data_IF_193596951150
#
_entry.id   IF_193596951150
#
_cell.length_a   1.000
_cell.length_b   1.000
_cell.length_c   1.000
_cell.angle_alpha   90.00
_cell.angle_beta   90.00
_cell.angle_gamma   90.00
#
_symmetry.space_group_name_H-M   'P 1'
#
loop_
_entity.id
_entity.type
_entity.pdbx_description
1 polymer ?
#
# COMPACT_ATOMS: atom_id res chain seq x y z
N UNK A 1 15.00 28.30 -13.51
CA UNK A 1 14.07 28.82 -13.12
C UNK A 1 13.38 28.05 -14.70
N UNK A 2 12.93 26.46 -14.22
CA UNK A 2 11.78 26.31 -15.38
C UNK A 2 10.34 26.11 -14.25
N UNK A 3 9.26 27.08 -14.93
CA UNK A 3 8.14 26.96 -14.54
C UNK A 3 7.05 25.64 -14.89
N UNK A 4 7.02 24.53 -14.31
CA UNK A 4 5.78 23.78 -14.37
C UNK A 4 4.70 24.47 -13.50
N UNK A 5 3.33 25.01 -15.08
CA UNK A 5 2.26 25.41 -13.98
C UNK A 5 1.18 24.44 -14.83
N UNK A 6 0.88 23.47 -14.00
CA UNK A 6 0.20 22.63 -14.28
C UNK A 6 -1.12 23.31 -13.37
N UNK A 7 -2.44 23.66 -14.04
CA UNK A 7 -3.42 23.99 -13.52
C UNK A 7 -4.33 22.73 -13.20
N UNK A 8 -4.50 22.56 -12.08
CA UNK A 8 -5.84 21.44 -12.06
C UNK A 8 -7.50 22.30 -12.04
N UNK A 9 -7.86 21.23 -13.22
CA UNK A 9 -9.28 22.29 -13.54
C UNK A 9 -10.37 21.82 -12.62
N UNK A 10 -11.46 22.90 -12.28
CA UNK A 10 -12.49 22.76 -10.97
C UNK A 10 -13.39 21.63 -11.45
N UNK A 11 -13.37 21.19 -10.31
CA UNK A 11 -14.21 20.08 -10.06
C UNK A 11 -15.90 20.33 -10.07
N UNK A 12 -16.66 20.13 -10.84
CA UNK A 12 -18.34 20.90 -10.91
C UNK A 12 -18.31 19.32 -10.58
N UNK A 13 -19.22 19.34 -8.78
CA UNK A 13 -20.05 18.64 -8.22
C UNK A 13 -21.63 18.73 -9.17
N UNK A 14 -22.03 18.58 -10.05
CA UNK A 14 -23.29 18.38 -9.37
C UNK A 14 -23.77 16.77 -9.09
N UNK A 15 -25.68 16.92 -8.29
CA UNK A 15 -26.11 16.09 -7.46
C UNK A 15 -26.29 14.93 -8.04
N UNK A 16 -26.51 13.71 -6.46
CA UNK A 16 -26.79 12.51 -6.20
C UNK A 16 -27.37 11.59 -7.48
N UNK A 17 -26.04 11.13 -7.13
CA UNK A 17 -25.84 9.34 -7.72
C UNK A 17 -24.27 9.12 -7.50
N UNK A 18 -23.30 8.62 -6.46
CA UNK A 18 -21.98 8.62 -6.42
C UNK A 18 -21.83 7.53 -7.68
N UNK A 19 -21.81 7.36 -8.75
CA UNK A 19 -21.09 6.77 -9.62
C UNK A 19 -19.67 7.39 -9.22
N UNK A 20 -18.62 7.01 -9.19
CA UNK A 20 -17.56 7.21 -9.20
C UNK A 20 -16.92 7.08 -10.70
N UNK A 21 -16.80 8.44 -11.37
CA UNK A 21 -16.63 8.67 -12.98
C UNK A 21 -14.98 8.21 -12.49
N UNK A 22 -14.57 7.62 -13.98
CA UNK A 22 -13.73 6.81 -14.14
C UNK A 22 -12.25 8.03 -14.70
N UNK A 23 -11.38 8.45 -13.62
CA UNK A 23 -10.27 10.06 -14.18
C UNK A 23 -9.99 9.40 -14.78
N UNK A 24 -10.25 10.44 -15.97
CA UNK A 24 -9.46 10.60 -17.57
C UNK A 24 -8.36 11.63 -17.59
N UNK A 25 -6.83 10.63 -17.62
CA UNK A 25 -5.70 11.32 -17.90
C UNK A 25 -5.34 11.48 -18.99
N UNK A 26 -4.89 12.75 -19.48
CA UNK A 26 -4.61 13.00 -20.38
C UNK A 26 -3.15 13.52 -20.59
N UNK A 27 -1.91 12.91 -21.02
CA UNK A 27 -0.77 13.67 -21.32
C UNK A 27 -0.70 14.65 -22.43
N UNK A 28 -0.60 15.47 -22.34
CA UNK A 28 -0.95 16.98 -23.23
C UNK A 28 -0.30 16.85 -24.35
N UNK A 29 0.90 15.96 -24.59
CA UNK A 29 2.24 15.60 -25.42
C UNK A 29 1.56 15.08 -26.95
N UNK A 30 0.54 13.65 -26.65
CA UNK A 30 0.34 13.33 -27.69
C UNK A 30 -0.90 13.39 -29.00
N UNK A 31 -1.84 14.50 -28.64
CA UNK A 31 -2.93 15.19 -29.69
C UNK A 31 -3.68 14.28 -30.51
N UNK A 32 -3.66 12.99 -29.92
CA UNK A 32 -4.99 11.48 -30.31
C UNK A 32 -5.50 11.58 -29.13
N UNK A 33 -6.66 11.45 -29.54
CA UNK A 33 -7.93 11.58 -28.39
C UNK A 33 -8.80 10.34 -28.23
N UNK A 34 -8.26 9.05 -29.60
CA UNK A 34 -8.97 7.90 -29.39
C UNK A 34 -7.46 6.89 -28.70
N UNK A 35 -8.03 6.75 -27.51
CA UNK A 35 -6.79 5.65 -26.46
C UNK A 35 -7.79 5.12 -25.51
N UNK A 36 -6.96 3.94 -25.47
CA UNK A 36 -6.67 2.96 -24.08
C UNK A 36 -6.66 3.54 -22.69
N UNK A 37 -7.46 4.56 -22.07
CA UNK A 37 -6.50 5.31 -20.92
C UNK A 37 -6.45 4.19 -19.67
N UNK A 38 -6.58 3.24 -19.62
CA UNK A 38 -6.19 2.78 -18.98
C UNK A 38 -4.44 2.32 -18.26
N UNK A 39 -3.90 2.16 -19.74
CA UNK A 39 -2.32 2.19 -19.06
C UNK A 39 -1.77 3.33 -18.81
N UNK A 40 -2.10 4.53 -19.25
CA UNK A 40 -1.81 5.76 -18.88
C UNK A 40 -2.36 6.29 -17.37
N UNK A 41 -3.76 5.55 -16.57
CA UNK A 41 -4.11 5.67 -14.96
C UNK A 41 -2.83 5.10 -14.53
N UNK A 42 -2.39 3.66 -15.29
CA UNK A 42 -1.84 2.69 -14.22
C UNK A 42 0.05 3.06 -13.96
N UNK A 43 0.18 3.71 -15.50
CA UNK A 43 1.81 3.98 -15.16
C UNK A 43 1.96 5.47 -14.47
N UNK A 44 0.31 6.42 -14.57
CA UNK A 44 0.47 7.58 -13.78
C UNK A 44 0.67 7.48 -12.07
N UNK A 45 -0.22 6.29 -11.00
CA UNK A 45 -0.69 6.10 -10.37
C UNK A 45 0.62 5.41 -9.81
N UNK A 46 1.22 4.12 -10.45
CA UNK A 46 2.37 3.63 -10.29
C UNK A 46 3.60 4.72 -9.67
N UNK A 47 3.89 5.65 -10.91
CA UNK A 47 4.73 6.85 -10.93
C UNK A 47 4.23 7.57 -9.50
N UNK A 48 3.20 8.39 -9.09
CA UNK A 48 3.37 8.90 -8.31
C UNK A 48 3.38 7.99 -7.36
N UNK A 49 2.74 7.28 -6.93
CA UNK A 49 3.48 6.48 -5.51
C UNK A 49 4.77 6.07 -5.20
N UNK A 50 5.70 5.91 -6.44
CA UNK A 50 7.21 5.53 -6.39
C UNK A 50 7.29 7.25 -6.14
N UNK A 51 6.86 8.35 -6.68
CA UNK A 51 7.60 9.91 -6.27
C UNK A 51 6.83 9.80 -4.91
N UNK A 52 6.17 9.30 -4.25
CA UNK A 52 5.56 9.77 -2.68
C UNK A 52 6.17 8.98 -2.16
N UNK A 53 6.86 7.83 -2.22
CA UNK A 53 7.57 6.70 -1.38
C UNK A 53 9.17 7.14 -1.17
N UNK A 54 9.58 7.00 -2.62
CA UNK A 54 11.47 7.41 -2.81
C UNK A 54 11.67 9.35 -2.89
N UNK A 55 10.74 9.49 -3.60
CA UNK A 55 12.05 11.11 -3.87
C UNK A 55 11.56 12.61 -3.36
N UNK A 56 10.02 11.91 -2.34
CA UNK A 56 9.28 13.30 -1.81
C UNK A 56 9.67 12.56 -0.24
N UNK A 57 10.09 11.80 -0.10
CA UNK A 57 10.22 11.25 1.20
C UNK A 57 9.03 11.41 2.26
N UNK A 58 7.61 10.87 1.91
CA UNK A 58 6.51 11.31 2.77
C UNK A 58 6.28 10.10 3.53
N UNK A 59 6.70 8.81 3.31
CA UNK A 59 7.11 7.48 4.11
C UNK A 59 8.94 7.15 4.30
N UNK A 60 8.94 5.98 5.64
CA UNK A 60 10.11 5.75 6.27
C UNK A 60 9.58 4.69 6.58
N UNK A 61 10.91 4.56 6.70
CA UNK A 61 11.02 2.52 7.67
C UNK A 61 11.12 1.43 6.46
N UNK A 62 11.15 0.18 6.64
CA UNK A 62 11.78 -1.04 5.49
C UNK A 62 10.70 -0.99 4.52
N UNK A 63 11.42 -1.37 3.51
CA UNK A 63 10.13 -1.43 2.47
C UNK A 63 10.16 -3.04 2.44
N UNK A 64 8.84 -3.69 2.29
CA UNK A 64 7.79 -2.76 1.54
C UNK A 64 6.66 -2.77 3.04
N UNK A 65 7.22 -2.20 4.17
CA UNK A 65 6.39 -2.40 5.34
C UNK A 65 6.57 -0.52 5.74
N UNK A 66 6.50 0.30 4.81
CA UNK A 66 6.47 1.76 4.93
C UNK A 66 5.37 2.36 5.85
N UNK A 67 5.69 3.39 6.93
CA UNK A 67 5.46 4.49 7.55
C UNK A 67 5.49 5.73 7.44
N UNK A 68 3.93 6.63 7.48
CA UNK A 68 3.97 7.88 7.22
C UNK A 68 5.14 8.39 7.80
N UNK A 69 6.05 9.63 6.76
CA UNK A 69 6.91 10.34 7.60
C UNK A 69 6.02 11.67 8.68
N UNK A 70 6.45 11.85 9.73
CA UNK A 70 5.77 12.66 10.63
C UNK A 70 6.43 14.30 10.65
N UNK A 71 6.60 14.75 9.19
CA UNK A 71 7.23 16.06 9.06
C UNK A 71 5.92 17.28 8.87
N UNK A 72 5.68 18.23 10.07
CA UNK A 72 4.42 18.70 10.30
C UNK A 72 4.45 19.16 8.60
N UNK A 73 5.04 19.82 7.97
CA UNK A 73 5.23 20.62 6.91
C UNK A 73 4.90 19.37 5.34
N UNK A 74 4.37 18.17 5.87
CA UNK A 74 3.91 17.24 4.68
C UNK A 74 2.28 16.76 4.91
N UNK A 75 2.01 16.84 5.83
CA UNK A 75 0.53 16.61 6.04
C UNK A 75 -0.50 16.59 4.76
N UNK A 76 -0.80 17.58 4.08
CA UNK A 76 -1.29 17.65 3.12
C UNK A 76 -0.98 17.01 2.11
N UNK A 77 0.46 16.69 1.61
CA UNK A 77 1.02 15.76 0.93
C UNK A 77 0.63 14.45 1.20
N UNK A 78 0.31 13.92 2.27
CA UNK A 78 -0.03 12.72 2.71
C UNK A 78 -1.39 12.37 2.50
N UNK A 79 -3.06 13.29 2.70
CA UNK A 79 -3.48 13.08 2.48
C UNK A 79 -3.99 13.17 0.86
N UNK A 80 -3.07 14.14 -0.32
CA UNK A 80 -3.31 13.67 -1.39
C UNK A 80 -3.00 12.12 -1.62
N UNK A 81 -1.90 11.88 -1.09
CA UNK A 81 -1.65 10.30 -1.17
C UNK A 81 -2.98 9.08 -0.95
N UNK A 82 -3.30 9.36 0.16
CA UNK A 82 -4.55 8.81 0.32
C UNK A 82 -5.40 8.92 -0.22
N UNK A 83 -5.73 9.83 -1.15
CA UNK A 83 -7.38 9.97 -1.70
C UNK A 83 -6.85 9.51 -3.33
N UNK A 84 -5.36 9.14 -3.59
CA UNK A 84 -4.71 9.33 -4.95
C UNK A 84 -5.00 7.17 -5.14
N UNK A 85 -4.53 7.05 -3.74
CA UNK A 85 -4.86 5.10 -3.27
C UNK A 85 -6.13 5.05 -3.81
N UNK A 86 -7.02 5.53 -2.85
CA UNK A 86 -8.44 5.34 -3.01
C UNK A 86 -9.23 5.24 -4.46
N UNK A 87 -8.71 6.54 -5.53
CA UNK A 87 -8.64 6.62 -6.68
C UNK A 87 -8.73 5.43 -7.68
N UNK A 88 -6.92 4.93 -7.35
CA UNK A 88 -6.12 4.10 -8.62
C UNK A 88 -6.98 2.59 -7.85
N UNK A 89 -7.95 2.80 -6.76
CA UNK A 89 -8.50 1.11 -6.20
C UNK A 89 -9.73 1.65 -7.01
N UNK A 90 -10.45 2.58 -6.56
CA UNK A 90 -11.78 2.79 -7.38
C UNK A 90 -11.89 2.68 -9.22
N UNK A 91 -11.14 2.98 -9.53
CA UNK A 91 -10.28 2.66 -10.95
C UNK A 91 -10.48 1.22 -11.60
N UNK A 92 -10.14 0.43 -10.73
CA UNK A 92 -9.64 -0.78 -10.67
C UNK A 92 -7.88 -0.60 -11.44
N UNK A 93 -7.16 0.30 -10.71
CA UNK A 93 -5.83 -0.04 -11.61
C UNK A 93 -4.76 -0.78 -10.96
N UNK A 94 -4.72 0.22 -9.39
CA UNK A 94 -3.46 -0.39 -8.35
C UNK A 94 -3.93 -0.41 -7.23
N UNK A 95 -3.24 -0.96 -6.25
CA UNK A 95 -3.02 -0.79 -5.08
C UNK A 95 -1.91 -0.17 -4.22
N UNK A 96 -1.99 0.27 -3.42
CA UNK A 96 -0.75 0.52 -2.42
C UNK A 96 -0.26 -0.24 -1.39
N UNK A 97 0.20 -1.44 -1.86
CA UNK A 97 0.61 -2.73 -0.73
C UNK A 97 1.85 -2.26 0.14
N UNK A 98 2.11 -1.41 0.28
CA UNK A 98 3.51 -0.71 1.21
C UNK A 98 2.94 -0.62 2.36
N UNK A 99 2.20 -0.29 3.04
CA UNK A 99 1.78 -0.06 4.41
C UNK A 99 2.03 -1.18 5.16
N UNK A 100 2.95 -0.34 6.38
CA UNK A 100 3.37 -1.12 7.83
C UNK A 100 1.83 -2.14 8.11
N UNK A 101 1.96 -3.52 8.37
CA UNK A 101 0.78 -4.36 8.66
C UNK A 101 -0.02 -3.57 10.05
N UNK A 102 0.60 -3.23 11.17
CA UNK A 102 0.46 -2.56 12.28
C UNK A 102 -0.52 -0.65 12.17
N UNK A 103 0.22 -0.25 11.34
CA UNK A 103 -0.55 0.58 10.34
C UNK A 103 -1.69 0.81 10.23
N UNK A 104 -2.03 -0.58 9.24
CA UNK A 104 -3.61 -0.86 8.41
C UNK A 104 -3.89 -1.38 9.62
N UNK A 105 -3.94 -2.13 10.33
CA UNK A 105 -4.96 -2.27 11.55
C UNK A 105 -5.38 -1.58 12.31
N UNK A 106 -4.24 -0.80 13.05
CA UNK A 106 -4.53 0.76 13.15
C UNK A 106 -5.36 1.48 12.71
N UNK A 107 -5.44 2.02 11.74
CA UNK A 107 -6.54 2.46 10.93
C UNK A 107 -7.39 1.98 10.45
N UNK A 108 -8.00 0.67 10.73
CA UNK A 108 -8.91 -0.03 10.69
C UNK A 108 -9.62 0.04 11.58
N UNK A 109 -9.17 0.67 12.87
CA UNK A 109 -9.61 0.52 14.36
C UNK A 109 -9.58 -0.84 14.49
N UNK A 110 -8.62 -1.72 14.57
CA UNK A 110 -8.58 -3.55 15.17
C UNK A 110 -7.88 -3.03 16.48
N UNK A 111 -8.10 -3.47 17.06
CA UNK A 111 -7.41 -3.88 18.49
C UNK A 111 -6.15 -4.56 18.76
N UNK A 112 -6.09 -5.53 18.03
CA UNK A 112 -4.89 -6.63 17.77
C UNK A 112 -3.87 -6.04 17.12
N UNK A 113 -4.07 -4.69 16.60
CA UNK A 113 -2.59 -3.79 15.43
C UNK A 113 -1.61 -4.24 16.57
N UNK A 114 -1.19 -4.21 17.71
CA UNK A 114 0.08 -4.27 18.24
C UNK A 114 1.08 -5.58 18.24
N UNK A 115 0.28 -6.55 17.40
CA UNK A 115 0.70 -7.64 17.59
C UNK A 115 1.26 -7.49 16.20
N UNK A 116 1.24 -6.96 15.01
CA UNK A 116 2.40 -6.18 14.20
C UNK A 116 3.45 -5.40 13.88
N UNK A 117 3.50 -5.45 15.13
CA UNK A 117 4.58 -4.12 15.87
C UNK A 117 6.07 -5.15 16.13
N UNK A 118 6.77 -4.63 15.52
CA UNK A 118 8.09 -5.63 15.54
C UNK A 118 9.50 -4.15 15.77
N UNK A 119 10.63 -4.79 16.41
CA UNK A 119 11.55 -4.08 16.55
C UNK A 119 12.01 -4.02 15.29
N UNK A 120 12.58 -4.78 14.88
CA UNK A 120 12.71 -4.00 13.40
C UNK A 120 12.02 -3.22 12.44
N UNK A 121 11.13 -2.99 12.66
CA UNK A 121 10.34 -1.84 11.82
C UNK A 121 10.29 -0.52 12.56
N UNK A 122 11.03 -0.47 13.64
CA UNK A 122 11.35 0.93 14.09
C UNK A 122 11.89 1.95 13.42
N UNK A 123 11.72 2.86 12.81
CA UNK A 123 11.72 3.76 11.53
C UNK A 123 13.46 4.82 12.36
N UNK A 124 12.77 5.40 13.71
CA UNK A 124 13.96 6.41 14.08
C UNK A 124 14.76 5.43 14.81
N UNK A 125 16.29 5.72 14.43
CA UNK A 125 17.36 5.01 14.46
C UNK A 125 18.07 5.04 16.48
N UNK A 126 17.82 6.41 16.54
CA UNK A 126 17.92 6.56 17.94
C UNK A 126 16.75 6.20 19.13
N UNK A 127 15.87 5.69 18.40
CA UNK A 127 14.55 4.68 19.73
C UNK A 127 15.01 3.25 19.25
N UNK A 128 15.60 2.90 18.49
CA UNK A 128 16.06 1.35 17.57
C UNK A 128 17.82 0.94 17.94
N UNK A 129 18.32 2.04 18.59
CA UNK A 129 19.48 2.16 19.27
C UNK A 129 19.42 1.39 20.68
N UNK A 130 18.12 2.49 21.23
CA UNK A 130 18.02 2.01 22.61
C UNK A 130 16.71 0.78 23.17
N UNK A 131 16.21 0.50 22.41
CA UNK A 131 15.60 -0.74 22.15
C UNK A 131 16.78 -1.77 21.81
N UNK A 132 17.47 -2.15 21.50
CA UNK A 132 18.91 -3.14 21.34
C UNK A 132 19.48 -2.89 22.68
N UNK A 133 19.81 -1.95 22.80
CA UNK A 133 20.57 -1.90 24.36
C UNK A 133 19.76 -2.37 25.21
N UNK A 134 18.36 -2.25 25.38
CA UNK A 134 17.57 -2.43 25.91
C UNK A 134 17.29 -4.41 25.99
N UNK A 135 17.50 -4.85 24.80
CA UNK A 135 17.27 -6.20 24.68
C UNK A 135 18.28 -6.90 24.79
N UNK A 136 20.17 -6.18 25.10
CA UNK A 136 20.83 -6.29 25.46
C UNK A 136 21.55 -6.37 27.58
N UNK A 137 20.46 -6.05 27.85
CA UNK A 137 20.32 -5.32 29.42
C UNK A 137 20.13 -7.05 30.09
N UNK A 138 20.93 -7.10 31.10
CA UNK A 138 20.89 -8.91 31.83
C UNK A 138 20.47 -8.43 33.14
N UNK A 139 20.64 -7.10 33.89
CA UNK A 139 20.29 -6.36 35.12
C UNK A 139 19.47 -5.55 35.03
N UNK A 140 18.63 -5.20 36.43
CA UNK A 140 18.58 -4.24 36.59
C UNK A 140 19.06 -2.71 36.58
N UNK A 141 20.43 -3.19 36.98
CA UNK A 141 21.05 -1.56 37.22
C UNK A 141 21.55 -1.31 35.67
N UNK A 142 22.26 -2.18 34.61
CA UNK A 142 22.16 -1.91 33.34
C UNK A 142 20.93 -1.44 32.62
N UNK A 143 19.50 -1.82 33.08
CA UNK A 143 17.90 -0.85 32.72
C UNK A 143 18.51 0.59 33.05
N UNK A 144 18.91 0.75 34.40
CA UNK A 144 18.80 1.99 34.82
C UNK A 144 19.77 2.56 34.22
N UNK A 145 20.84 2.45 33.76
CA UNK A 145 22.17 2.93 32.98
C UNK A 145 21.41 3.46 31.81
N UNK A 146 20.82 2.41 31.20
CA UNK A 146 20.31 2.92 29.58
C UNK A 146 19.36 3.97 29.62
N UNK A 147 18.50 4.06 30.90
CA UNK A 147 17.56 4.94 30.96
C UNK A 147 17.88 6.23 30.98
N UNK A 148 19.14 6.31 31.95
CA UNK A 148 19.35 7.51 32.69
C UNK A 148 20.51 8.28 31.48
N UNK A 149 20.79 7.50 30.56
CA UNK A 149 21.25 7.91 29.19
C UNK A 149 20.69 9.10 28.51
N UNK A 150 21.82 9.96 28.07
CA UNK A 150 21.22 10.96 26.80
C UNK A 150 20.17 10.40 26.01
N UNK A 151 20.03 9.35 25.63
CA UNK A 151 19.19 8.21 24.89
C UNK A 151 18.17 7.98 25.21
N UNK A 152 17.79 7.83 26.54
CA UNK A 152 17.25 7.35 27.79
C UNK A 152 15.60 8.57 27.64
N UNK A 153 15.78 9.76 27.40
CA UNK A 153 14.86 10.47 27.48
C UNK A 153 13.67 10.56 26.05
N UNK A 154 13.82 9.49 25.40
CA UNK A 154 12.93 8.83 24.82
C UNK A 154 11.59 8.27 25.54
N UNK A 155 11.87 7.65 26.71
CA UNK A 155 11.36 7.22 27.34
C UNK A 155 10.17 7.77 28.29
N UNK A 156 10.60 9.49 28.55
CA UNK A 156 9.33 10.55 29.07
C UNK A 156 8.13 10.43 28.30
N UNK A 157 8.55 10.28 26.74
CA UNK A 157 7.48 10.26 25.57
C UNK A 157 6.54 9.08 25.41
N UNK A 158 6.81 7.88 25.80
CA UNK A 158 5.74 6.70 25.84
C UNK A 158 4.97 6.68 26.96
N UNK A 159 4.61 7.47 27.52
CA UNK A 159 3.57 7.33 28.35
C UNK A 159 3.64 6.34 29.41
N UNK A 160 5.33 5.72 30.42
CA UNK A 160 5.30 5.07 31.07
C UNK A 160 4.71 4.90 32.49
N UNK A 161 3.92 4.34 32.60
CA UNK A 161 3.28 4.57 34.13
C UNK A 161 3.60 5.12 34.89
N UNK A 162 3.15 5.84 36.05
CA UNK A 162 3.78 6.93 37.03
C UNK A 162 4.00 6.05 38.11
N UNK A 163 5.56 5.65 38.86
CA UNK A 163 5.58 4.94 40.03
C UNK A 163 6.20 2.96 39.21
N UNK A 164 5.97 3.19 38.14
CA UNK A 164 6.39 1.86 37.21
C UNK A 164 7.83 1.84 37.64
N UNK A 165 8.68 0.86 38.15
CA UNK A 165 10.16 0.76 38.00
C UNK A 165 10.45 0.28 36.62
N UNK A 166 11.81 0.71 35.78
CA UNK A 166 12.57 -0.11 34.91
C UNK A 166 13.48 -0.88 35.50
N UNK A 167 12.89 -2.41 35.02
CA UNK A 167 13.50 -3.77 35.91
C UNK A 167 13.33 -4.19 35.18
N UNK A 168 14.02 -5.98 34.96
CA UNK A 168 14.04 -6.79 33.94
C UNK A 168 12.75 -7.74 33.94
N UNK A 169 11.75 -7.54 34.71
CA UNK A 169 10.80 -7.65 35.02
C UNK A 169 9.20 -7.04 33.87
N UNK A 170 9.65 -5.63 33.80
CA UNK A 170 9.20 -4.84 33.22
C UNK A 170 9.95 -4.75 31.89
N UNK A 171 10.96 -5.01 31.34
CA UNK A 171 11.76 -4.23 30.47
C UNK A 171 10.83 -4.82 29.02
N UNK A 172 10.42 -6.02 28.64
CA UNK A 172 9.76 -6.24 28.12
C UNK A 172 8.59 -5.15 27.09
N UNK A 173 7.30 -4.82 28.52
CA UNK A 173 7.04 -3.77 28.18
C UNK A 173 7.18 -2.85 27.69
N UNK A 174 8.50 -2.13 28.50
CA UNK A 174 8.84 -0.91 27.89
C UNK A 174 9.38 -1.21 26.41
N UNK A 175 9.93 -2.28 25.93
CA UNK A 175 10.42 -2.36 24.46
C UNK A 175 8.79 -2.25 24.06
N UNK A 176 7.60 -2.76 24.14
CA UNK A 176 6.61 -2.69 23.64
C UNK A 176 6.28 -1.16 23.39
N UNK A 177 6.66 -0.55 24.73
CA UNK A 177 5.70 0.52 24.41
C UNK A 177 6.74 1.73 23.70
N UNK A 178 7.88 1.65 23.37
CA UNK A 178 9.35 2.39 22.71
C UNK A 178 8.68 1.72 21.06
N UNK A 179 8.55 1.01 20.92
CA UNK A 179 8.23 0.52 19.97
C UNK A 179 6.64 0.86 18.92
N UNK A 180 5.90 1.00 19.53
CA UNK A 180 4.43 1.65 19.40
C UNK A 180 4.88 2.83 19.37
N UNK A 181 5.15 3.47 20.53
CA UNK A 181 5.60 4.88 20.43
C UNK A 181 6.20 5.47 18.66
N UNK A 182 7.27 4.44 18.61
CA UNK A 182 8.17 4.79 17.55
C UNK A 182 7.03 4.61 15.88
N UNK A 183 6.69 3.60 16.22
CA UNK A 183 5.31 3.32 14.95
C UNK A 183 3.96 4.02 14.69
N UNK A 184 3.63 4.11 16.07
CA UNK A 184 1.84 5.13 15.97
C UNK A 184 2.51 6.03 16.66
N UNK A 185 2.45 6.24 17.52
CA UNK A 185 2.00 7.69 18.54
C UNK A 185 3.01 8.79 18.03
N UNK A 186 4.13 8.86 17.80
CA UNK A 186 5.18 10.02 17.49
C UNK A 186 4.41 10.53 15.97
N UNK A 187 4.08 9.45 14.95
CA UNK A 187 3.57 9.69 13.88
C UNK A 187 1.75 9.76 14.08
N UNK A 188 1.50 9.92 14.52
CA UNK A 188 0.08 9.95 14.94
C UNK A 188 -0.95 11.16 13.87
N UNK A 189 -0.16 12.57 13.72
CA UNK A 189 -0.68 13.65 12.78
C UNK A 189 -0.78 12.96 11.18
N UNK A 190 -0.01 12.85 11.05
CA UNK A 190 0.87 12.04 9.78
C UNK A 190 -0.28 10.61 9.20
N UNK A 191 -0.29 9.74 10.33
CA UNK A 191 -1.33 8.41 10.19
C UNK A 191 -2.94 9.36 9.48
N UNK A 192 -3.22 10.29 10.78
CA UNK A 192 -4.56 10.55 10.72
C UNK A 192 -4.94 11.50 9.49
N UNK A 193 -3.57 12.49 8.88
CA UNK A 193 -3.67 12.88 7.37
C UNK A 193 -3.70 12.18 6.15
N UNK A 194 -2.97 10.84 6.44
CA UNK A 194 -3.23 9.74 5.87
C UNK A 194 -4.12 9.02 5.71
N UNK A 195 -5.22 8.48 6.92
CA UNK A 195 -6.12 7.89 7.22
C UNK A 195 -7.49 9.29 6.48
N UNK A 196 -7.46 10.07 6.88
CA UNK A 196 -8.29 11.27 6.02
C UNK A 196 -8.75 10.87 4.55
N UNK A 197 -7.28 11.05 4.20
CA UNK A 197 -7.08 11.10 2.48
C UNK A 197 -7.79 9.62 1.66
N UNK A 198 -7.19 8.43 3.17
CA UNK A 198 -7.98 7.29 2.50
C UNK A 198 -9.59 7.20 2.86
N UNK A 199 -9.87 8.05 3.33
CA UNK A 199 -11.54 8.09 3.50
C UNK A 199 -11.77 8.77 2.82
N UNK A 200 -11.64 9.43 1.59
CA UNK A 200 -12.14 9.39 0.64
C UNK A 200 -13.13 8.84 -0.08
N UNK A 201 -14.52 9.90 -0.12
CA UNK A 201 -15.70 9.23 -0.57
C UNK A 201 -16.37 8.00 0.67
N UNK A 202 -15.78 7.98 1.68
CA UNK A 202 -15.71 7.18 2.78
C UNK A 202 -15.65 6.10 2.62
N UNK A 203 -14.24 5.77 1.74
CA UNK A 203 -14.26 4.59 1.53
C UNK A 203 -13.48 3.80 2.32
N UNK A 204 -12.81 4.13 3.13
CA UNK A 204 -12.57 3.30 4.74
C UNK A 204 -13.54 2.57 5.63
N UNK A 205 -14.39 3.58 5.57
CA UNK A 205 -15.62 3.38 6.27
C UNK A 205 -16.65 2.09 5.64
N UNK A 206 -16.65 1.74 4.65
CA UNK A 206 -17.07 1.08 3.91
C UNK A 206 -16.58 -0.58 3.42
N UNK A 207 -14.67 -0.52 3.85
CA UNK A 207 -13.86 -1.77 3.82
C UNK A 207 -13.47 -2.11 5.24
N UNK A 208 -13.32 -1.13 5.96
CA UNK A 208 -13.02 -1.69 7.27
C UNK A 208 -13.36 -3.29 7.86
N UNK A 209 -14.22 -3.81 7.76
CA UNK A 209 -14.84 -5.17 7.73
C UNK A 209 -14.60 -6.20 6.65
N UNK A 210 -13.70 -5.57 5.59
CA UNK A 210 -13.71 -6.34 4.53
C UNK A 210 -11.99 -6.90 4.20
N UNK A 211 -11.63 -7.80 4.66
CA UNK A 211 -10.17 -8.56 4.97
C UNK A 211 -9.78 -9.23 3.55
N UNK A 212 -10.44 -8.93 2.71
CA UNK A 212 -10.21 -9.59 1.36
C UNK A 212 -9.47 -8.14 0.68
N UNK A 213 -9.50 -6.80 0.98
CA UNK A 213 -8.79 -5.92 1.02
C UNK A 213 -7.52 -5.41 1.54
N UNK A 214 -6.79 -6.58 2.28
CA UNK A 214 -5.51 -5.64 3.00
C UNK A 214 -4.61 -5.55 1.91
N UNK A 215 -4.98 -6.87 1.30
CA UNK A 215 -3.67 -7.01 0.11
C UNK A 215 -3.74 -5.79 -0.94
N UNK A 216 -4.88 -4.88 -0.92
CA UNK A 216 -4.31 -3.32 -1.64
C UNK A 216 -3.74 -2.48 -1.14
N UNK A 217 -3.62 -2.81 0.48
CA UNK A 217 -2.45 -1.76 1.26
C UNK A 217 -1.76 -2.43 2.38
N UNK A 218 -1.41 -3.86 2.64
CA UNK A 218 -0.04 -4.64 2.92
C UNK A 218 0.11 -5.41 1.97
N UNK A 219 1.58 -5.48 2.36
CA UNK A 219 2.43 -6.41 1.42
C UNK A 219 2.32 -8.16 1.41
N UNK A 220 1.64 -8.70 0.51
CA UNK A 220 1.63 -10.11 1.12
C UNK A 220 2.36 -10.69 -0.03
N UNK A 221 2.94 -11.80 0.55
CA UNK A 221 3.96 -13.29 -0.20
C UNK A 221 2.86 -13.64 -1.35
N UNK A 222 2.19 -14.00 -0.38
CA UNK A 222 1.07 -15.14 -1.38
C UNK A 222 0.67 -14.12 -2.48
N UNK A 223 0.54 -12.99 -2.73
CA UNK A 223 0.32 -12.00 -4.10
C UNK A 223 1.37 -11.79 -4.39
N UNK A 224 2.44 -11.57 -4.05
CA UNK A 224 4.06 -11.33 -4.76
C UNK A 224 4.00 -11.77 -6.38
N UNK A 225 4.33 -10.85 -7.14
CA UNK A 225 4.98 -11.67 -8.28
C UNK A 225 6.15 -12.08 -8.30
N UNK A 226 6.30 -13.39 -8.44
CA UNK A 226 7.55 -14.40 -8.67
C UNK A 226 7.58 -15.31 -10.11
N UNK A 227 8.98 -15.37 -10.23
CA UNK A 227 9.15 -16.85 -11.80
C UNK A 227 7.94 -17.45 -11.71
N UNK A 228 7.44 -18.09 -10.58
CA UNK A 228 6.06 -19.24 -11.46
C UNK A 228 5.06 -18.51 -11.77
N UNK A 229 4.72 -16.99 -11.10
CA UNK A 229 3.34 -16.75 -11.57
C UNK A 229 3.60 -15.77 -12.88
N UNK A 230 4.40 -15.37 -13.67
CA UNK A 230 4.88 -14.81 -14.39
C UNK A 230 5.09 -15.91 -15.58
N UNK A 231 5.78 -16.91 -15.19
CA UNK A 231 5.56 -18.32 -16.23
C UNK A 231 4.22 -18.89 -16.28
N UNK A 232 3.37 -18.72 -15.70
CA UNK A 232 2.37 -19.10 -15.56
C UNK A 232 0.74 -18.29 -16.45
N UNK A 233 1.44 -17.23 -16.29
CA UNK A 233 0.70 -16.38 -17.05
C UNK A 233 1.27 -16.14 -18.36
N UNK A 234 2.33 -15.79 -18.80
CA UNK A 234 2.80 -15.77 -20.14
C UNK A 234 3.21 -17.18 -21.12
N UNK A 235 3.76 -18.01 -20.68
CA UNK A 235 4.12 -19.07 -21.12
C UNK A 235 2.88 -19.72 -21.83
N UNK A 236 2.00 -19.88 -21.16
CA UNK A 236 0.76 -20.13 -22.71
C UNK A 236 0.01 -18.72 -23.56
N UNK A 237 0.68 -18.12 -23.44
CA UNK A 237 0.03 -16.57 -24.17
C UNK A 237 1.01 -16.56 -25.13
N UNK A 238 2.41 -17.14 -25.08
CA UNK A 238 3.67 -17.15 -25.78
C UNK A 238 3.49 -18.29 -26.42
N UNK A 239 3.32 -19.47 -26.21
CA UNK A 239 2.72 -20.67 -26.75
C UNK A 239 1.99 -20.67 -28.03
N UNK A 240 0.92 -20.02 -27.67
CA UNK A 240 -0.22 -19.77 -28.52
C UNK A 240 -0.26 -18.85 -29.34
N UNK A 241 1.25 -17.89 -29.43
CA UNK A 241 1.24 -16.85 -30.75
C UNK A 241 1.81 -17.83 -32.53
N UNK A 242 0.95 -17.58 -33.50
CA UNK A 242 0.94 -17.78 -34.86
C UNK A 242 2.28 -17.40 -35.23
N UNK A 243 3.41 -17.43 -35.42
CA UNK A 243 4.76 -16.36 -36.16
C UNK A 243 4.33 -17.04 -38.14
N UNK A 244 3.93 -16.26 -38.39
CA UNK A 244 3.69 -16.09 -40.03
C UNK A 244 5.65 -16.20 -40.65
N UNK A 245 5.91 -15.85 -40.05
CA UNK A 245 7.67 -15.59 -40.75
C UNK A 245 8.89 -15.75 -39.86
N UNK A 246 10.06 -16.15 -40.39
CA UNK A 246 11.08 -16.76 -39.41
C UNK A 246 11.39 -15.69 -38.81
N UNK A 247 11.26 -14.03 -38.62
CA UNK A 247 11.89 -12.87 -37.63
C UNK A 247 10.90 -13.28 -36.12
N UNK A 248 9.27 -13.44 -36.52
CA UNK A 248 8.71 -13.88 -35.40
C UNK A 248 8.47 -15.06 -34.93
N UNK A 249 9.19 -15.79 -35.76
CA UNK A 249 9.47 -17.45 -34.91
C UNK A 249 11.01 -17.15 -34.25
N UNK A 250 11.95 -16.59 -34.51
CA UNK A 250 13.16 -16.37 -33.85
C UNK A 250 12.09 -15.61 -32.64
N UNK A 251 11.99 -14.28 -32.35
CA UNK A 251 11.72 -13.59 -31.41
C UNK A 251 10.50 -14.49 -30.31
N UNK A 252 9.51 -15.12 -30.73
CA UNK A 252 9.24 -16.37 -30.29
C UNK A 252 9.69 -16.98 -29.53
N UNK A 253 11.38 -17.85 -30.03
CA UNK A 253 11.82 -18.50 -29.28
C UNK A 253 12.52 -17.93 -28.53
N UNK A 254 13.31 -16.70 -28.72
CA UNK A 254 13.92 -16.03 -27.60
C UNK A 254 12.85 -15.63 -26.56
N UNK A 255 11.83 -15.21 -26.51
CA UNK A 255 10.78 -14.42 -25.94
C UNK A 255 10.20 -16.10 -24.44
N UNK A 256 10.36 -17.02 -25.41
CA UNK A 256 9.92 -18.05 -24.38
C UNK A 256 11.12 -18.40 -23.87
N UNK A 257 12.17 -18.19 -24.28
CA UNK A 257 13.85 -18.61 -23.25
C UNK A 257 13.95 -17.81 -22.04
N UNK A 258 13.79 -16.61 -22.93
CA UNK A 258 13.73 -15.13 -21.31
C UNK A 258 12.55 -15.61 -20.31
N UNK A 259 11.12 -15.83 -20.87
CA UNK A 259 10.57 -16.35 -19.81
C UNK A 259 10.93 -17.50 -18.91
N UNK A 260 11.54 -18.82 -19.64
CA UNK A 260 11.50 -19.47 -18.75
C UNK A 260 12.73 -19.79 -18.25
N UNK A 261 13.83 -19.00 -18.35
CA UNK A 261 15.52 -18.84 -17.70
C UNK A 261 14.66 -17.65 -16.56
N UNK A 262 13.88 -16.59 -16.27
CA UNK A 262 13.95 -15.70 -15.90
C UNK A 262 13.64 -16.24 -13.98
N UNK A 263 14.61 -14.92 -13.31
CA UNK A 263 14.80 -15.48 -12.36
C UNK A 263 13.34 -14.13 -11.47
N UNK A 264 12.94 -14.22 -9.92
CA UNK A 264 12.23 -13.33 -9.75
C UNK A 264 12.07 -12.05 -9.42
N UNK A 265 13.71 -11.32 -9.21
CA UNK A 265 13.49 -10.33 -9.12
C UNK A 265 13.47 -9.42 -10.85
N UNK A 266 13.98 -10.36 -12.05
CA UNK A 266 13.53 -10.11 -13.25
C UNK A 266 12.03 -9.81 -14.03
N UNK A 267 11.39 -11.05 -12.90
CA UNK A 267 10.04 -11.44 -13.26
C UNK A 267 8.98 -9.91 -12.69
N UNK A 268 9.37 -9.63 -11.33
CA UNK A 268 9.04 -8.34 -11.01
C UNK A 268 8.93 -7.01 -11.58
N UNK A 269 10.45 -6.92 -12.64
CA UNK A 269 10.76 -5.90 -13.63
C UNK A 269 9.85 -5.99 -14.62
N UNK A 270 9.76 -7.34 -15.16
CA UNK A 270 9.30 -7.50 -16.51
C UNK A 270 7.86 -7.35 -16.54
N UNK A 271 7.41 -8.01 -15.59
CA UNK A 271 5.61 -7.53 -14.82
C UNK A 271 5.39 -6.45 -14.60
N UNK A 272 5.88 -5.00 -13.73
CA UNK A 272 6.44 -3.65 -13.76
C UNK A 272 6.65 -3.20 -15.17
N UNK A 273 7.16 -3.31 -16.34
CA UNK A 273 7.41 -3.12 -17.26
C UNK A 273 6.22 -3.54 -18.46
N UNK A 274 5.62 -4.68 -18.22
CA UNK A 274 4.45 -5.16 -19.30
C UNK A 274 2.96 -3.82 -18.74
N UNK A 275 2.94 -4.03 -17.35
CA UNK A 275 1.71 -3.68 -16.71
C UNK A 275 1.46 -2.25 -16.52
N UNK A 276 3.01 -2.00 -16.10
CA UNK A 276 2.58 -0.56 -15.04
C UNK A 276 2.65 -0.97 -13.51
N UNK A 277 2.61 -2.18 -13.13
CA UNK A 277 2.22 -2.45 -11.41
C UNK A 277 3.36 -3.20 -10.97
N UNK A 278 3.28 -2.88 -9.51
CA UNK A 278 4.27 -3.58 -8.65
C UNK A 278 4.22 -4.65 -8.20
N UNK A 279 2.60 -5.37 -8.00
CA UNK A 279 2.01 -6.24 -7.52
C UNK A 279 0.72 -6.76 -8.74
N UNK A 280 0.50 -8.39 -8.91
CA UNK A 280 -0.50 -8.65 -9.20
C UNK A 280 -1.72 -7.62 -8.71
N UNK A 281 -2.86 -7.39 -9.43
CA UNK A 281 -4.22 -7.26 -9.90
C UNK A 281 -4.67 -8.31 -9.13
N UNK A 282 -5.14 -8.24 -7.63
CA UNK A 282 -6.38 -8.99 -7.05
C UNK A 282 -7.48 -9.57 -8.58
N UNK A 283 -7.38 -10.52 -9.48
CA UNK A 283 -8.93 -10.91 -9.74
C UNK A 283 -9.89 -11.04 -8.37
N UNK A 284 -11.29 -9.95 -8.85
CA UNK A 284 -12.21 -10.64 -8.46
C UNK A 284 -12.10 -12.10 -8.56
N UNK A 285 -12.88 -12.88 -7.79
CA UNK A 285 -12.89 -14.63 -8.21
C UNK A 285 -14.41 -14.39 -8.73
N UNK A 286 -14.32 -14.96 -9.93
CA UNK A 286 -15.33 -15.08 -11.22
C UNK A 286 -16.61 -15.34 -10.33
N UNK A 287 -17.28 -14.33 -10.37
CA UNK A 287 -18.54 -14.70 -9.67
C UNK A 287 -19.46 -15.53 -10.77
N UNK A 288 -19.47 -17.02 -10.35
CA UNK A 288 -20.93 -17.62 -11.32
C UNK A 288 -21.78 -16.92 -11.88
N UNK A 289 -21.35 -16.84 -13.36
CA UNK A 289 -22.18 -15.60 -14.13
C UNK A 289 -23.88 -16.96 -13.67
N UNK A 290 -24.66 -16.11 -12.94
CA UNK A 290 -26.13 -16.32 -12.85
C UNK A 290 -26.61 -16.69 -14.00
N UNK A 291 -26.70 -17.76 -14.47
CA UNK A 291 -27.43 -18.00 -15.62
C UNK A 291 -29.02 -17.72 -15.46
N UNK A 292 -29.32 -16.85 -16.47
CA UNK A 292 -30.38 -16.35 -16.51
C UNK A 292 -31.96 -17.44 -17.11
N UNK A 293 -32.47 -17.89 -15.55
CA UNK A 293 -33.35 -18.73 -16.06
C UNK A 293 -33.82 -18.72 -14.69
N UNK A 294 -34.64 -18.44 -13.51
CA UNK A 294 -35.52 -18.55 -12.63
C UNK A 294 -36.97 -17.67 -13.54
N UNK A 295 -38.26 -18.02 -12.95
CA UNK A 295 -39.13 -17.71 -13.58
C UNK A 295 -39.88 -16.57 -12.89
N UNK A 296 -40.56 -15.63 -13.76
CA UNK A 296 -40.96 -14.70 -13.21
C UNK A 296 -42.29 -15.27 -12.30
N UNK A 297 -42.18 -14.53 -10.77
CA UNK A 297 -43.79 -15.26 -10.23
C UNK A 297 -44.48 -13.95 -11.07
N UNK A 298 -45.62 -14.42 -11.63
CA UNK A 298 -46.87 -13.66 -11.85
C UNK A 298 -47.53 -13.38 -10.92
N UNK A 299 -47.58 -11.58 -10.45
CA UNK A 299 -47.89 -11.20 -9.92
C UNK A 299 -49.36 -10.23 -10.70
N UNK A 300 -50.15 -10.99 -10.57
CA UNK A 300 -51.64 -10.45 -11.03
C UNK A 300 -52.63 -9.39 -10.05
N UNK A 301 -52.05 -8.14 -10.01
CA UNK A 301 -53.15 -7.34 -9.76
C UNK A 301 -54.30 -7.86 -9.10
N UNK A 302 -54.77 -7.92 -8.08
CA UNK A 302 -56.74 -7.78 -8.27
C UNK A 302 -56.70 -7.50 -6.65
N UNK A 303 -56.87 -5.82 -6.56
CA UNK A 303 -58.05 -5.20 -5.54
C UNK A 303 -59.44 -5.73 -6.13
N UNK A 304 -60.62 -5.66 -5.13
CA UNK A 304 -60.62 -5.24 -3.81
C UNK A 304 -59.97 -6.22 -2.32
#
# INVERSE_FOLDING_TARGET
MSHYKGKVGEIRRKSVSIRHESLMIIFDDSGQFDYDGGGYRREFYSTFFQKAIRDRGLFVGNYPRLLPNFTQDRLDDLTAVGIGIVEAILNFDCGFPYLHPGLYHFMMDHDDFEHYLMVDDIPNPAVKHLVNLLLECETDDQINDVIQSDEGVIVEHIGWPTGKQYNMKNREQLITLLTRYSIIDERRPAIDALKKGLNYLKFLEKIKDVSLLEPLFVHSEEYSINKQYLKKLLLPALEGLNAANDKLKKAKEYALRSVNEINDDEAKTLYHFITGLSSPSVKPRTTPRLNSSCPIPDRSFQRP
#
